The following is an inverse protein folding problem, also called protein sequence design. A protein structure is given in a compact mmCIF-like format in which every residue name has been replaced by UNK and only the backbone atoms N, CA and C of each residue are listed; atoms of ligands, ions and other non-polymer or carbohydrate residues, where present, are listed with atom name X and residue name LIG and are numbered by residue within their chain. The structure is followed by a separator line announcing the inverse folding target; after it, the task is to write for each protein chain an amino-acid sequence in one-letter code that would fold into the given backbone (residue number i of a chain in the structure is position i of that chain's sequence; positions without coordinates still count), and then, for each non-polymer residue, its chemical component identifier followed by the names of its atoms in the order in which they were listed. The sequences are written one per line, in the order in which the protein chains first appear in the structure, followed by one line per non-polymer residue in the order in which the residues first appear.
data_IF_622925341046
#
_entry.id   IF_622925341046
#
_cell.length_a   1.000
_cell.length_b   1.000
_cell.length_c   1.000
_cell.angle_alpha   90.00
_cell.angle_beta   90.00
_cell.angle_gamma   90.00
#
_symmetry.space_group_name_H-M   'P 1'
#
loop_
_entity.id
_entity.type
_entity.pdbx_description
1 polymer ?
#
# COMPACT_ATOMS: atom_id res chain seq x y z
N UNK A 1 19.80 -4.98 -55.81
CA UNK A 1 20.37 -3.52 -55.25
C UNK A 1 19.07 -2.13 -55.06
N UNK A 2 18.19 -1.91 -56.05
CA UNK A 2 17.00 -1.19 -56.48
C UNK A 2 15.74 -1.05 -55.14
N UNK A 3 15.65 -2.22 -54.64
CA UNK A 3 14.75 -2.79 -53.53
C UNK A 3 15.34 -2.27 -52.13
N UNK A 4 16.60 -2.36 -51.78
CA UNK A 4 16.96 -1.64 -50.51
C UNK A 4 17.11 -0.39 -50.53
N UNK A 5 17.33 -0.03 -52.12
CA UNK A 5 17.14 1.84 -51.94
C UNK A 5 15.71 2.55 -51.53
N UNK A 6 14.95 1.83 -52.18
CA UNK A 6 13.19 2.36 -51.70
C UNK A 6 12.95 1.86 -50.48
N UNK A 7 13.37 0.88 -49.80
CA UNK A 7 13.62 0.72 -47.99
C UNK A 7 13.64 1.81 -47.77
N UNK A 8 15.35 2.59 -48.29
CA UNK A 8 15.27 3.43 -47.35
C UNK A 8 15.33 5.06 -47.18
N UNK A 9 14.18 4.98 -48.44
CA UNK A 9 13.98 5.98 -48.58
C UNK A 9 12.26 6.25 -48.13
N UNK A 10 11.63 5.39 -48.00
CA UNK A 10 10.36 5.08 -47.58
C UNK A 10 10.74 5.46 -45.80
N UNK A 11 12.26 4.90 -44.92
CA UNK A 11 12.29 5.12 -43.84
C UNK A 11 13.02 6.65 -43.58
N UNK A 12 13.07 7.72 -44.35
CA UNK A 12 13.41 8.90 -44.66
C UNK A 12 12.57 9.78 -45.33
N UNK A 13 11.17 9.08 -44.89
CA UNK A 13 9.71 10.17 -45.07
C UNK A 13 9.54 11.26 -43.93
N UNK A 14 9.90 12.15 -43.93
CA UNK A 14 9.60 13.26 -42.65
C UNK A 14 8.49 12.56 -41.80
N UNK A 15 7.46 12.40 -42.41
CA UNK A 15 6.42 12.40 -41.59
C UNK A 15 5.89 10.57 -40.93
N UNK A 16 6.56 9.90 -41.50
CA UNK A 16 6.97 8.70 -40.27
C UNK A 16 7.61 8.93 -39.32
N UNK A 17 8.62 9.82 -38.86
CA UNK A 17 9.42 9.87 -37.98
C UNK A 17 8.36 10.75 -36.90
N UNK A 18 7.89 12.14 -37.48
CA UNK A 18 6.59 12.86 -36.69
C UNK A 18 6.13 11.78 -36.28
N UNK A 19 5.26 10.89 -36.88
CA UNK A 19 4.31 9.96 -36.22
C UNK A 19 4.79 8.95 -35.39
N UNK A 20 5.96 9.10 -35.48
CA UNK A 20 6.46 7.69 -34.76
C UNK A 20 6.91 8.36 -33.09
N UNK A 21 7.70 9.66 -33.49
CA UNK A 21 7.72 10.21 -32.68
C UNK A 21 6.56 10.81 -31.54
N UNK A 22 5.90 11.12 -32.02
CA UNK A 22 4.27 11.23 -31.45
C UNK A 22 3.69 10.28 -30.70
N UNK A 23 3.89 8.89 -31.01
CA UNK A 23 3.74 7.79 -30.47
C UNK A 23 4.45 6.96 -29.69
N UNK A 24 5.83 7.35 -29.70
CA UNK A 24 6.80 7.76 -28.33
C UNK A 24 6.19 8.21 -27.38
N UNK A 25 6.27 9.88 -27.37
CA UNK A 25 6.00 10.66 -26.93
C UNK A 25 4.37 10.43 -25.79
N UNK A 26 3.14 9.91 -26.89
CA UNK A 26 2.23 9.42 -25.88
C UNK A 26 2.05 8.58 -24.75
N UNK A 27 2.69 7.41 -25.56
CA UNK A 27 2.61 6.12 -24.60
C UNK A 27 4.13 6.47 -23.43
N UNK A 28 4.76 7.23 -23.08
CA UNK A 28 5.68 7.69 -22.38
C UNK A 28 4.49 8.61 -21.55
N UNK A 29 3.81 9.58 -21.93
CA UNK A 29 3.05 10.11 -21.23
C UNK A 29 1.91 9.50 -20.18
N UNK A 30 1.47 8.25 -21.31
CA UNK A 30 -0.07 7.38 -20.32
C UNK A 30 1.06 6.63 -19.63
N UNK A 31 2.04 6.45 -19.54
CA UNK A 31 3.16 5.40 -18.95
C UNK A 31 3.55 6.58 -17.29
N UNK A 32 3.83 7.61 -17.43
CA UNK A 32 3.52 8.47 -16.18
C UNK A 32 2.33 8.42 -15.45
N UNK A 33 1.52 8.83 -16.30
CA UNK A 33 -0.23 8.99 -15.98
C UNK A 33 -0.57 7.52 -14.91
N UNK A 34 0.13 6.57 -15.52
CA UNK A 34 -0.51 5.13 -14.58
C UNK A 34 0.24 5.17 -13.67
N UNK A 35 1.82 5.66 -13.43
CA UNK A 35 2.49 5.46 -12.64
C UNK A 35 2.19 6.62 -11.59
N UNK A 36 1.91 7.67 -11.45
CA UNK A 36 0.85 8.73 -11.05
C UNK A 36 -0.57 8.19 -10.59
N UNK A 37 -1.12 7.38 -10.85
CA UNK A 37 -2.14 6.69 -10.24
C UNK A 37 -1.85 5.84 -9.03
N UNK A 38 -1.37 4.80 -9.50
CA UNK A 38 -0.56 3.59 -8.91
C UNK A 38 -0.31 3.99 -7.43
N UNK A 39 0.72 5.27 -7.71
CA UNK A 39 1.73 6.26 -6.51
C UNK A 39 0.31 6.91 -5.55
N UNK A 40 -0.69 7.45 -6.03
CA UNK A 40 -1.86 7.81 -4.95
C UNK A 40 -2.73 6.74 -4.43
N UNK A 41 -3.24 5.48 -5.80
CA UNK A 41 -3.46 4.40 -4.64
C UNK A 41 -2.70 4.12 -3.12
N UNK A 42 -1.41 3.45 -3.65
CA UNK A 42 -0.39 3.55 -2.43
C UNK A 42 -0.83 3.95 -1.24
N UNK A 43 -0.49 5.93 -1.43
CA UNK A 43 -0.52 6.73 -0.69
C UNK A 43 -2.23 6.61 0.37
N UNK A 44 -3.32 6.36 -0.44
CA UNK A 44 -4.73 6.05 0.17
C UNK A 44 -4.38 5.10 1.20
N UNK A 45 -3.93 3.64 0.50
CA UNK A 45 -3.81 2.85 1.48
C UNK A 45 -2.97 2.65 2.87
N UNK A 46 -1.99 3.50 2.50
CA UNK A 46 -1.29 3.72 3.92
C UNK A 46 -1.90 5.12 4.63
N UNK A 47 -2.56 5.74 4.24
CA UNK A 47 -3.45 6.01 4.95
C UNK A 47 -4.43 5.18 5.83
N UNK A 48 -5.59 4.51 4.83
CA UNK A 48 -6.06 3.53 5.81
C UNK A 48 -5.51 2.68 6.87
N UNK A 49 -4.27 2.17 6.26
CA UNK A 49 -3.75 1.42 7.37
C UNK A 49 -3.25 2.23 8.56
N UNK A 50 -2.56 3.60 8.43
CA UNK A 50 -2.65 4.54 9.60
C UNK A 50 -3.86 4.52 10.55
N UNK A 51 -4.97 4.95 9.92
CA UNK A 51 -6.22 4.80 10.31
C UNK A 51 -6.41 3.95 11.60
N UNK A 52 -6.20 2.43 10.84
CA UNK A 52 -6.85 1.45 11.64
C UNK A 52 -6.09 1.58 12.70
N UNK A 53 -4.46 1.50 12.43
CA UNK A 53 -3.61 1.11 13.12
C UNK A 53 -3.85 2.44 14.33
N UNK A 54 -4.45 3.54 14.51
CA UNK A 54 -4.52 4.46 15.60
C UNK A 54 -6.40 3.91 15.85
N UNK A 55 -7.00 3.58 15.38
CA UNK A 55 -8.39 2.54 16.47
C UNK A 55 -8.12 1.43 16.72
N UNK A 56 -6.87 0.54 16.58
CA UNK A 56 -6.36 -0.34 17.13
C UNK A 56 -5.68 0.40 18.90
N UNK A 57 -4.82 1.42 18.54
CA UNK A 57 -4.08 1.85 19.69
C UNK A 57 -5.53 2.55 20.59
N UNK A 58 -6.29 3.60 20.43
CA UNK A 58 -7.80 4.13 20.98
C UNK A 58 -8.67 2.99 21.63
N UNK A 59 -8.70 1.86 21.39
CA UNK A 59 -9.48 0.65 21.49
C UNK A 59 -8.45 0.09 22.70
N UNK A 60 -7.44 0.06 22.67
CA UNK A 60 -6.45 -0.53 23.99
C UNK A 60 -6.19 0.46 25.29
N UNK A 61 -5.89 2.16 24.71
CA UNK A 61 -5.95 3.26 25.54
C UNK A 61 -7.29 3.08 26.44
N UNK A 62 -8.30 3.10 25.64
CA UNK A 62 -10.13 2.95 26.68
C UNK A 62 -9.91 1.58 27.50
N UNK A 63 -9.98 0.18 26.83
CA UNK A 63 -10.16 -0.41 27.51
C UNK A 63 -8.73 -1.10 28.59
N UNK A 64 -7.92 -0.29 28.19
CA UNK A 64 -6.30 -0.92 29.22
C UNK A 64 -5.67 -2.16 28.90
N UNK A 65 -6.46 -2.66 28.05
CA UNK A 65 -5.80 -4.43 27.61
C UNK A 65 -5.75 -4.34 26.33
N UNK A 66 -5.19 -5.94 26.05
CA UNK A 66 -4.90 -5.57 24.17
C UNK A 66 -5.67 -7.21 24.12
N UNK A 67 -7.35 -7.14 23.41
CA UNK A 67 -7.81 -7.85 22.62
C UNK A 67 -7.41 -8.11 21.59
N UNK A 68 -7.28 -9.37 21.47
CA UNK A 68 -7.00 -10.27 19.85
C UNK A 68 -8.28 -10.11 18.84
N UNK A 69 -9.31 -10.62 20.11
CA UNK A 69 -10.48 -10.69 19.05
C UNK A 69 -11.13 -9.20 18.40
N UNK A 70 -10.93 -8.35 18.85
CA UNK A 70 -10.95 -7.01 19.37
C UNK A 70 -10.77 -6.16 18.01
N UNK A 71 -9.27 -6.55 18.59
CA UNK A 71 -7.93 -6.30 17.40
C UNK A 71 -8.02 -6.57 15.69
N UNK A 72 -8.49 -7.95 15.76
CA UNK A 72 -9.15 -8.49 14.23
C UNK A 72 -10.18 -8.17 13.83
N UNK A 73 -11.28 -7.61 14.85
CA UNK A 73 -12.60 -7.30 14.21
C UNK A 73 -12.46 -5.79 13.73
N UNK A 74 -11.45 -5.05 14.21
CA UNK A 74 -10.85 -3.90 13.64
C UNK A 74 -10.60 -3.80 12.12
N UNK A 75 -9.62 -4.95 12.12
CA UNK A 75 -8.67 -5.04 11.26
C UNK A 75 -9.85 -5.81 9.96
N UNK A 76 -10.90 -6.81 10.19
CA UNK A 76 -11.66 -7.31 9.05
C UNK A 76 -12.62 -5.93 8.89
N UNK A 77 -13.04 -5.13 9.67
CA UNK A 77 -13.81 -3.82 8.52
C UNK A 77 -12.91 -3.31 7.80
N UNK A 78 -11.91 -3.55 7.71
CA UNK A 78 -10.69 -3.27 6.23
C UNK A 78 -11.07 -3.82 5.08
N UNK A 79 -11.78 -5.65 5.44
CA UNK A 79 -10.89 -6.48 4.64
C UNK A 79 -12.40 -5.49 3.50
N UNK A 80 -11.63 -5.85 2.02
CA UNK A 80 -11.99 -4.69 0.84
C UNK A 80 -11.33 -3.46 0.66
N UNK A 81 -10.26 -3.69 1.31
CA UNK A 81 -9.48 -2.09 1.18
C UNK A 81 -8.20 -2.64 0.08
N UNK A 82 -8.41 -3.68 -0.05
CA UNK A 82 -7.35 -4.47 -1.21
C UNK A 82 -5.88 -4.36 -0.28
N UNK A 83 -6.02 -4.14 0.94
CA UNK A 83 -4.75 -4.93 1.55
C UNK A 83 -4.98 -6.05 1.73
N UNK A 84 -3.47 -7.08 2.01
CA UNK A 84 -3.38 -8.63 2.14
C UNK A 84 -2.48 -8.84 3.41
N UNK A 85 -2.67 -9.73 3.84
CA UNK A 85 -1.21 -10.23 4.92
C UNK A 85 -1.29 -9.66 5.92
N UNK A 86 -2.61 -8.81 6.50
CA UNK A 86 -2.61 -7.80 7.61
C UNK A 86 -1.93 -8.65 8.98
N UNK A 87 -0.74 -8.43 9.49
CA UNK A 87 -0.54 -8.48 10.65
C UNK A 87 -0.66 -7.22 12.13
N UNK A 88 -0.46 -7.32 13.14
CA UNK A 88 -0.98 -6.53 13.89
C UNK A 88 0.13 -6.71 15.34
N UNK A 89 1.24 -5.89 15.42
CA UNK A 89 1.94 -6.42 16.71
C UNK A 89 1.84 -5.70 17.13
N UNK A 90 1.57 -5.62 18.70
CA UNK A 90 1.39 -4.51 19.66
C UNK A 90 3.00 -5.32 20.75
N UNK A 91 3.18 -4.07 21.30
CA UNK A 91 4.63 -4.42 21.86
C UNK A 91 4.38 -3.53 22.98
N UNK A 92 4.23 -3.66 24.09
CA UNK A 92 3.87 -3.23 25.63
C UNK A 92 4.45 -4.00 26.86
N UNK A 93 4.91 -3.20 27.93
CA UNK A 93 4.95 -3.55 29.10
C UNK A 93 3.41 -4.48 30.00
N UNK A 94 3.19 -5.47 30.34
CA UNK A 94 1.77 -5.90 30.22
C UNK A 94 2.24 -5.99 32.25
N UNK A 95 0.87 -5.41 33.01
CA UNK A 95 1.04 -5.47 34.50
C UNK A 95 0.97 -6.77 34.61
N UNK A 96 -0.15 -7.26 34.12
CA UNK A 96 -1.24 -8.71 34.61
C UNK A 96 -1.88 -8.83 33.11
N UNK A 97 -1.35 -10.51 32.85
CA UNK A 97 -1.78 -10.91 31.41
C UNK A 97 -1.81 -9.93 30.57
N UNK A 98 -2.56 -9.59 29.84
CA UNK A 98 -2.57 -8.60 28.37
C UNK A 98 -3.15 -7.12 28.97
N UNK A 99 -3.23 -6.74 30.41
CA UNK A 99 -3.26 -5.18 30.63
C UNK A 99 -2.18 -3.99 31.11
N UNK A 100 -2.38 -3.17 30.35
CA UNK A 100 -1.71 -2.33 30.11
C UNK A 100 -1.70 -0.83 31.23
N UNK A 101 -0.58 -0.85 32.22
CA UNK A 101 -1.27 0.25 33.28
C UNK A 101 -1.15 1.39 33.00
N UNK A 102 -2.04 2.82 33.84
CA UNK A 102 -2.24 3.93 33.58
C UNK A 102 -0.53 4.52 33.21
N UNK A 103 -0.67 5.64 32.29
CA UNK A 103 0.89 6.12 31.60
C UNK A 103 2.07 4.94 31.03
N UNK A 104 1.81 4.00 30.85
CA UNK A 104 3.23 3.31 30.38
C UNK A 104 2.73 3.45 28.68
N UNK A 105 3.56 3.10 28.19
CA UNK A 105 3.49 3.47 26.65
C UNK A 105 3.70 1.92 26.23
N UNK A 106 3.08 1.84 24.85
CA UNK A 106 3.09 0.83 23.70
C UNK A 106 2.97 1.09 22.88
N UNK A 107 3.48 0.51 21.85
CA UNK A 107 3.45 0.34 20.59
C UNK A 107 2.91 -0.27 19.58
N UNK A 108 2.13 -0.23 18.93
CA UNK A 108 0.89 -1.27 17.52
C UNK A 108 1.50 -0.49 16.20
N UNK A 109 1.94 -1.95 15.89
CA UNK A 109 3.01 -2.26 14.46
C UNK A 109 1.60 -2.91 13.51
N UNK A 110 0.94 -2.22 12.29
CA UNK A 110 0.54 -2.80 11.39
C UNK A 110 1.40 -3.22 10.59
N UNK A 111 1.34 -3.72 9.89
CA UNK A 111 2.07 -4.61 8.83
C UNK A 111 0.78 -5.65 7.51
N UNK A 112 1.59 -4.99 6.61
CA UNK A 112 0.54 -5.65 5.58
C UNK A 112 0.88 -5.65 4.22
N UNK A 113 0.52 -5.74 2.96
CA UNK A 113 0.55 -6.15 1.43
C UNK A 113 -0.07 -5.12 0.71
N UNK A 114 0.22 -4.63 -0.22
CA UNK A 114 -1.02 -3.85 -1.30
C UNK A 114 -0.14 -4.61 -2.54
N UNK A 115 -0.99 -5.07 -3.32
CA UNK A 115 -0.93 -6.01 -4.75
C UNK A 115 -1.06 -4.46 -5.63
N UNK A 116 -0.14 -4.57 -6.84
CA UNK A 116 -0.29 -3.49 -7.78
C UNK A 116 -0.22 -4.48 -8.93
N UNK A 117 -1.03 -4.59 -10.25
CA UNK A 117 -1.41 -5.16 -11.47
C UNK A 117 -1.09 -4.42 -11.94
N UNK A 118 0.17 -4.15 -12.68
CA UNK A 118 0.72 -3.69 -13.50
C UNK A 118 0.54 -3.66 -15.12
N UNK A 119 0.33 -4.98 -15.60
CA UNK A 119 0.14 -5.27 -16.50
C UNK A 119 -0.32 -6.85 -16.83
N UNK A 120 -2.20 -6.65 -17.13
CA UNK A 120 -2.56 -8.22 -17.85
C UNK A 120 -2.26 -8.70 -19.63
N UNK A 121 -1.27 -9.89 -19.46
CA UNK A 121 -1.16 -10.02 -20.86
C UNK A 121 -1.42 -11.72 -20.89
N UNK A 122 -2.79 -11.71 -20.69
CA UNK A 122 -3.35 -13.00 -21.08
C UNK A 122 -3.47 -14.13 -19.55
N UNK A 123 -3.15 -15.08 -19.39
CA UNK A 123 -2.91 -15.75 -18.25
C UNK A 123 -1.96 -15.47 -16.71
N UNK A 124 -1.03 -14.98 -17.57
CA UNK A 124 0.40 -14.49 -16.63
C UNK A 124 0.01 -12.86 -16.25
N UNK A 125 -0.38 -12.25 -15.13
CA UNK A 125 -0.55 -10.40 -15.00
C UNK A 125 0.70 -10.46 -14.04
N UNK A 126 1.70 -9.43 -14.33
CA UNK A 126 2.90 -8.94 -14.02
C UNK A 126 2.03 -7.89 -12.70
N UNK A 127 2.39 -8.89 -11.61
CA UNK A 127 2.12 -7.90 -10.20
C UNK A 127 3.39 -8.05 -9.06
N UNK A 128 3.15 -6.65 -9.22
CA UNK A 128 4.03 -5.93 -7.95
C UNK A 128 3.81 -5.99 -6.53
N UNK A 129 4.18 -6.31 -5.44
CA UNK A 129 3.39 -6.16 -4.16
C UNK A 129 4.51 -4.85 -3.44
N UNK A 130 3.21 -4.11 -2.52
CA UNK A 130 4.01 -3.15 -1.90
C UNK A 130 4.36 -3.83 -0.63
N UNK A 131 5.49 -3.42 0.18
CA UNK A 131 4.81 -3.67 1.95
C UNK A 131 4.35 -2.00 2.62
N UNK A 132 3.54 -2.27 3.43
CA UNK A 132 2.96 -1.29 3.65
C UNK A 132 3.10 -1.51 5.36
N UNK A 133 4.07 -0.36 5.92
CA UNK A 133 4.17 -0.65 7.33
C UNK A 133 3.93 0.64 8.45
N UNK A 134 2.74 0.25 9.14
CA UNK A 134 2.42 1.85 10.10
C UNK A 134 2.45 1.36 11.52
N UNK A 135 3.59 2.23 11.95
CA UNK A 135 3.97 2.18 13.74
C UNK A 135 3.30 3.32 14.20
N UNK A 136 2.39 2.95 15.42
CA UNK A 136 1.81 4.16 16.15
C UNK A 136 1.90 3.93 17.42
N UNK A 137 2.43 4.62 18.38
CA UNK A 137 2.77 4.57 20.06
C UNK A 137 0.96 5.37 20.44
N UNK A 138 1.07 4.59 22.13
CA UNK A 138 -0.15 5.09 22.60
C UNK A 138 0.53 4.61 24.02
N UNK A 139 -0.72 5.47 25.17
CA UNK A 139 -0.67 5.52 26.23
C UNK A 139 -1.70 4.87 27.01
N UNK A 140 -1.91 3.53 28.08
CA UNK A 140 -2.75 3.47 28.78
C UNK A 140 -2.96 4.68 29.68
N UNK A 141 -4.47 4.64 29.68
CA UNK A 141 -5.47 5.36 30.62
C UNK A 141 -6.06 4.84 31.55
N UNK A 142 -5.85 3.64 31.64
CA UNK A 142 -6.62 2.86 32.80
C UNK A 142 -5.61 2.60 34.05
N UNK A 143 -6.10 2.80 34.84
CA UNK A 143 -5.61 2.44 36.08
C UNK A 143 -6.03 1.17 36.98
N UNK A 144 -5.06 -0.15 37.12
CA UNK A 144 -5.70 -1.17 37.70
C UNK A 144 -4.99 -1.53 38.91
N UNK A 145 -5.29 -1.59 39.96
CA UNK A 145 -5.48 -2.47 41.51
C UNK A 145 -5.01 -3.79 41.20
#
# INVERSE_FOLDING_TARGET
MAVVHRLRSLLRQKKGDEAVSFLLTTAMLVFIFATLVSAMIYIMQYYNASYVCRRVVRSIEITGQYDETETMNIVNDMAGSGLEDIDVQVIAVYFSGRRIQLRQTFSVTLTGSYKITILELGENPIVMTLPIEVKVAGMGEVYWK
#
